data_IF_263478544579
#
_entry.id   IF_263478544579
#
_cell.length_a   1.000
_cell.length_b   1.000
_cell.length_c   1.000
_cell.angle_alpha   90.00
_cell.angle_beta   90.00
_cell.angle_gamma   90.00
#
_symmetry.space_group_name_H-M   'P 1'
#
loop_
_entity.id
_entity.type
_entity.pdbx_description
1 polymer ?
#
# COMPACT_ATOMS: atom_id res chain seq x y z
N UNK A 1 -17.89 -13.85 -79.53
CA UNK A 1 -18.66 -12.95 -80.37
C UNK A 1 -18.93 -11.74 -79.73
N UNK A 2 -18.32 -10.46 -80.20
CA UNK A 2 -19.29 -8.99 -80.57
C UNK A 2 -19.19 -8.02 -79.63
N UNK A 3 -18.40 -7.45 -78.88
CA UNK A 3 -18.15 -5.64 -79.38
C UNK A 3 -19.28 -4.51 -78.79
N UNK A 4 -19.02 -3.59 -77.94
CA UNK A 4 -18.22 -2.56 -78.58
C UNK A 4 -18.88 -1.69 -77.65
N UNK A 5 -17.41 -0.60 -77.08
CA UNK A 5 -17.31 0.56 -77.31
C UNK A 5 -18.42 1.80 -77.18
N UNK A 6 -17.99 2.82 -76.23
CA UNK A 6 -17.94 4.29 -76.98
C UNK A 6 -17.94 5.15 -75.23
N UNK A 7 -16.84 5.44 -74.87
CA UNK A 7 -16.36 7.06 -75.22
C UNK A 7 -17.38 8.44 -75.46
N UNK A 8 -16.92 9.53 -75.44
CA UNK A 8 -17.04 11.14 -75.63
C UNK A 8 -17.43 11.51 -74.03
N UNK A 9 -16.89 12.82 -73.56
CA UNK A 9 -16.29 13.82 -74.16
C UNK A 9 -16.52 14.52 -73.15
N UNK A 10 -15.22 15.41 -72.19
CA UNK A 10 -14.72 16.62 -72.22
C UNK A 10 -16.02 17.87 -72.45
N UNK A 11 -16.50 18.74 -71.23
CA UNK A 11 -15.91 20.41 -71.81
C UNK A 11 -15.74 21.02 -70.22
N UNK A 12 -14.40 21.89 -70.45
CA UNK A 12 -14.24 22.71 -70.04
C UNK A 12 -14.86 23.57 -69.71
N UNK A 13 -15.87 25.15 -68.84
CA UNK A 13 -15.12 26.49 -68.78
C UNK A 13 -14.77 27.39 -67.49
N UNK A 14 -14.16 28.01 -67.64
CA UNK A 14 -13.23 28.88 -66.80
C UNK A 14 -14.49 29.79 -67.01
N UNK A 15 -14.39 30.31 -66.08
CA UNK A 15 -14.59 32.13 -65.38
C UNK A 15 -14.09 32.61 -64.25
N UNK A 16 -13.30 33.51 -64.31
CA UNK A 16 -12.75 34.23 -63.59
C UNK A 16 -14.12 35.63 -63.51
N UNK A 17 -13.64 36.08 -62.01
CA UNK A 17 -13.81 37.38 -61.75
C UNK A 17 -13.88 37.59 -60.00
N UNK A 18 -12.89 38.20 -59.71
CA UNK A 18 -12.80 39.68 -58.67
C UNK A 18 -13.46 39.13 -57.38
N UNK A 19 -12.16 40.05 -56.17
CA UNK A 19 -12.40 40.62 -55.19
C UNK A 19 -13.70 40.51 -54.22
N UNK A 20 -13.18 40.57 -52.96
CA UNK A 20 -13.89 40.60 -51.39
C UNK A 20 -13.70 40.26 -50.79
N UNK A 21 -12.66 40.95 -50.23
CA UNK A 21 -12.38 40.95 -48.90
C UNK A 21 -12.92 40.96 -47.81
N UNK A 22 -13.30 39.69 -46.76
CA UNK A 22 -13.77 39.36 -45.52
C UNK A 22 -12.90 38.67 -45.09
N UNK A 23 -12.36 39.19 -43.70
CA UNK A 23 -11.64 38.32 -42.48
C UNK A 23 -12.14 37.16 -42.35
N UNK A 24 -12.35 35.92 -42.04
CA UNK A 24 -12.94 34.69 -41.70
C UNK A 24 -11.72 34.32 -40.73
N UNK A 25 -12.09 34.66 -39.44
CA UNK A 25 -11.00 34.03 -38.00
C UNK A 25 -11.26 32.70 -38.51
N UNK A 26 -10.37 31.77 -38.89
CA UNK A 26 -9.90 30.15 -38.57
C UNK A 26 -10.15 30.45 -36.77
N UNK A 27 -10.92 29.48 -36.59
CA UNK A 27 -11.23 28.86 -35.33
C UNK A 27 -10.66 27.52 -35.61
N UNK A 28 -8.94 27.43 -35.05
CA UNK A 28 -9.05 26.16 -34.81
C UNK A 28 -9.19 25.70 -33.77
N UNK A 29 -10.04 24.63 -34.42
CA UNK A 29 -10.31 22.87 -33.61
C UNK A 29 -9.31 22.14 -33.36
N UNK A 30 -8.82 22.36 -32.28
CA UNK A 30 -8.13 21.54 -31.62
C UNK A 30 -8.73 20.30 -31.16
N UNK A 31 -8.45 19.30 -32.00
CA UNK A 31 -9.19 18.11 -31.57
C UNK A 31 -7.98 17.29 -30.48
N UNK A 32 -8.46 17.86 -29.30
CA UNK A 32 -7.63 16.43 -28.46
C UNK A 32 -7.29 15.60 -28.76
N UNK A 33 -5.95 15.30 -28.64
CA UNK A 33 -6.05 13.39 -29.21
C UNK A 33 -6.76 12.83 -27.87
N UNK A 34 -8.22 11.83 -27.99
CA UNK A 34 -8.42 11.14 -27.06
C UNK A 34 -7.13 10.07 -26.78
N UNK A 35 -6.16 10.27 -25.62
CA UNK A 35 -5.56 8.86 -25.11
C UNK A 35 -6.70 7.71 -24.96
N UNK A 36 -6.45 6.96 -26.12
CA UNK A 36 -7.03 5.48 -25.89
C UNK A 36 -6.56 5.16 -24.51
N UNK A 37 -7.88 5.14 -23.56
CA UNK A 37 -7.65 3.97 -22.41
C UNK A 37 -7.08 2.48 -22.63
N UNK A 38 -5.88 2.10 -22.27
CA UNK A 38 -5.52 0.63 -22.02
C UNK A 38 -6.84 -0.07 -21.57
N UNK A 39 -7.68 -1.06 -22.47
CA UNK A 39 -8.76 -1.81 -21.72
C UNK A 39 -8.34 -2.64 -21.00
N UNK A 40 -6.74 -3.30 -20.88
CA UNK A 40 -6.07 -3.73 -19.87
C UNK A 40 -4.88 -3.34 -19.40
N UNK A 41 -4.80 -3.88 -18.12
CA UNK A 41 -3.10 -3.59 -17.68
C UNK A 41 -2.84 -5.19 -17.29
N UNK A 42 -1.46 -5.18 -17.35
CA UNK A 42 -0.55 -6.46 -16.53
C UNK A 42 0.11 -5.54 -15.31
N UNK A 43 -0.52 -6.77 -14.25
CA UNK A 43 0.30 -6.36 -12.84
C UNK A 43 1.08 -7.45 -12.10
N UNK A 44 2.30 -7.03 -12.46
CA UNK A 44 3.53 -7.52 -12.10
C UNK A 44 4.01 -7.89 -10.85
N UNK A 45 3.78 -8.72 -10.12
CA UNK A 45 3.84 -9.27 -8.37
C UNK A 45 5.39 -9.71 -8.09
N UNK A 46 5.80 -9.53 -9.01
CA UNK A 46 7.64 -10.31 -9.08
C UNK A 46 7.09 -11.52 -8.91
N UNK A 47 6.61 -12.63 -8.70
CA UNK A 47 6.57 -13.58 -9.30
C UNK A 47 5.85 -14.48 -10.42
N UNK A 48 4.80 -13.99 -10.95
CA UNK A 48 3.93 -14.14 -11.73
C UNK A 48 3.19 -12.47 -12.19
N UNK A 49 3.09 -12.66 -13.85
CA UNK A 49 2.00 -11.20 -14.39
C UNK A 49 0.85 -11.95 -14.50
N UNK A 50 -0.21 -10.85 -13.99
CA UNK A 50 -1.73 -11.22 -14.38
C UNK A 50 -2.43 -9.96 -15.00
N UNK A 51 -2.84 -10.40 -16.09
CA UNK A 51 -3.34 -9.60 -16.91
C UNK A 51 -5.09 -9.24 -16.37
N UNK A 52 -5.32 -8.43 -16.45
CA UNK A 52 -6.74 -7.74 -15.68
C UNK A 52 -7.05 -6.31 -16.85
N UNK A 53 -8.71 -6.04 -17.05
CA UNK A 53 -9.47 -5.56 -17.43
C UNK A 53 -9.06 -4.13 -16.69
N UNK A 54 -8.81 -2.99 -16.93
CA UNK A 54 -9.14 -1.75 -16.43
C UNK A 54 -9.94 -1.27 -16.05
N UNK A 55 -10.44 -0.45 -14.83
CA UNK A 55 -11.03 0.20 -14.25
C UNK A 55 -12.51 -1.06 -13.78
N UNK A 56 -12.10 -2.25 -12.73
CA UNK A 56 -12.51 -2.77 -12.36
C UNK A 56 -13.51 -2.26 -11.39
N UNK A 57 -14.53 -2.92 -11.59
CA UNK A 57 -16.11 -2.47 -10.49
C UNK A 57 -16.25 -2.97 -9.78
N UNK A 58 -15.79 -4.52 -9.39
CA UNK A 58 -16.55 -5.43 -8.14
C UNK A 58 -14.96 -5.77 -7.45
N UNK A 59 -14.49 -5.22 -6.60
CA UNK A 59 -12.61 -5.78 -6.17
C UNK A 59 -13.29 -6.17 -4.98
N UNK A 60 -12.73 -7.59 -5.09
CA UNK A 60 -12.43 -8.60 -3.35
C UNK A 60 -11.32 -7.82 -2.41
N UNK A 61 -11.01 -7.41 -1.80
CA UNK A 61 -9.29 -6.92 -1.07
C UNK A 61 -9.47 -7.64 0.05
N UNK A 62 -7.99 -8.47 0.06
CA UNK A 62 -7.36 -9.11 1.39
C UNK A 62 -6.25 -8.50 1.90
N UNK A 63 -5.68 -7.38 0.92
CA UNK A 63 -4.50 -6.32 1.46
C UNK A 63 -4.97 -5.41 2.09
N UNK A 64 -5.05 -4.99 2.71
CA UNK A 64 -5.64 -3.71 3.57
C UNK A 64 -4.91 -2.43 3.31
N UNK A 65 -3.09 -2.58 2.98
CA UNK A 65 -2.82 -1.77 2.63
C UNK A 65 -3.10 -1.58 1.07
N UNK A 66 -3.27 -2.11 0.36
CA UNK A 66 -4.17 -1.84 -1.02
C UNK A 66 -5.60 -1.52 -0.86
N UNK A 67 -6.33 -1.97 0.06
CA UNK A 67 -7.67 -0.96 0.37
C UNK A 67 -7.55 -0.06 0.38
N UNK A 68 -6.40 0.91 1.24
CA UNK A 68 -6.06 1.93 1.64
C UNK A 68 -5.63 2.81 0.40
N UNK A 69 -5.10 2.37 -0.68
CA UNK A 69 -4.82 2.65 -2.31
C UNK A 69 -5.93 3.14 -2.66
N UNK A 70 -6.42 2.07 -2.70
CA UNK A 70 -8.02 1.95 -3.88
C UNK A 70 -8.69 3.66 -3.10
N UNK A 71 -8.71 3.39 -1.80
CA UNK A 71 -9.50 4.35 -1.43
C UNK A 71 -9.54 5.75 -1.38
N UNK A 72 -7.98 6.13 -1.17
CA UNK A 72 -7.23 7.36 -1.40
C UNK A 72 -6.93 8.03 -2.73
N UNK A 73 -7.19 6.93 -3.52
CA UNK A 73 -7.05 7.03 -5.09
C UNK A 73 -8.85 7.95 -5.73
N UNK A 74 -9.76 7.67 -4.68
CA UNK A 74 -11.06 7.85 -5.08
C UNK A 74 -12.25 6.38 -5.35
N UNK A 75 -11.49 5.55 -5.13
CA UNK A 75 -12.18 4.15 -6.03
C UNK A 75 -12.62 3.17 -4.72
N UNK A 76 -12.63 3.73 -3.78
CA UNK A 76 -13.60 2.66 -2.65
C UNK A 76 -15.08 2.16 -3.13
N UNK A 77 -15.55 3.21 -3.65
CA UNK A 77 -16.82 1.97 -4.23
C UNK A 77 -17.03 1.32 -5.10
N UNK A 78 -15.51 0.76 -5.76
CA UNK A 78 -15.44 -0.40 -6.24
C UNK A 78 -14.72 -1.71 -5.43
N UNK A 79 -14.47 -1.38 -3.96
CA UNK A 79 -14.38 -2.84 -3.31
C UNK A 79 -15.71 -3.03 -2.89
N UNK A 80 -16.16 -4.42 -3.04
CA UNK A 80 -17.12 -5.40 -2.85
C UNK A 80 -17.34 -6.08 -1.58
N UNK A 81 -15.81 -6.70 -0.93
CA UNK A 81 -15.67 -7.69 -0.39
C UNK A 81 -14.53 -7.30 0.46
N UNK A 82 -14.02 -7.59 2.00
CA UNK A 82 -12.91 -7.50 2.34
C UNK A 82 -13.49 -8.37 4.05
N UNK A 83 -12.09 -8.89 4.53
CA UNK A 83 -11.83 -9.24 5.55
C UNK A 83 -12.36 -7.78 6.92
N UNK A 84 -14.01 -7.81 7.49
CA UNK A 84 -14.27 -6.97 8.13
C UNK A 84 -13.93 -7.00 9.75
N UNK A 85 -13.72 -8.34 10.14
CA UNK A 85 -13.74 -8.68 11.25
C UNK A 85 -12.60 -7.96 11.76
N UNK A 86 -11.64 -7.60 11.40
CA UNK A 86 -10.24 -6.92 12.41
C UNK A 86 -9.63 -5.89 11.29
N UNK A 87 -10.45 -4.70 11.33
CA UNK A 87 -10.02 -3.42 10.14
C UNK A 87 -9.26 -2.24 11.25
N UNK A 88 -7.91 -1.73 11.07
CA UNK A 88 -7.33 -0.72 11.55
C UNK A 88 -8.26 0.55 11.57
N UNK A 89 -8.27 1.04 12.76
CA UNK A 89 -9.25 2.55 13.25
C UNK A 89 -9.22 3.17 12.10
N UNK A 90 -8.21 3.38 11.09
CA UNK A 90 -8.25 4.35 9.89
C UNK A 90 -9.16 4.31 8.64
N UNK A 91 -9.75 2.71 9.17
CA UNK A 91 -10.37 2.07 8.09
C UNK A 91 -11.52 1.66 8.26
N UNK A 92 -11.87 2.14 9.51
CA UNK A 92 -13.60 1.93 10.12
C UNK A 92 -14.60 2.61 9.94
N UNK A 93 -14.41 3.84 8.69
CA UNK A 93 -15.09 4.90 7.78
C UNK A 93 -15.43 4.05 6.40
N UNK A 94 -14.98 2.83 6.42
CA UNK A 94 -15.17 2.72 4.77
C UNK A 94 -17.03 2.27 4.75
N UNK A 95 -17.32 2.23 3.60
CA UNK A 95 -18.92 2.02 3.13
C UNK A 95 -18.97 0.29 3.73
N UNK A 96 -20.77 0.88 4.38
CA UNK A 96 -21.34 -0.31 4.71
C UNK A 96 -21.53 -1.10 3.29
N UNK A 97 -21.39 -0.86 2.18
CA UNK A 97 -21.86 -1.59 0.97
C UNK A 97 -21.46 -2.55 1.02
N UNK A 98 -19.54 -2.45 1.55
CA UNK A 98 -18.35 -3.73 1.63
C UNK A 98 -18.61 -4.82 2.04
N UNK A 99 -19.02 -6.25 1.48
CA UNK A 99 -18.93 -7.43 2.40
C UNK A 99 -18.02 -8.32 2.97
N UNK A 100 -18.66 -8.46 4.29
CA UNK A 100 -17.30 -9.53 5.11
C UNK A 100 -17.04 -10.76 3.68
N UNK A 101 -15.72 -10.76 3.63
CA UNK A 101 -15.13 -12.13 2.92
C UNK A 101 -14.37 -12.91 3.88
N UNK A 102 -15.36 -13.15 5.13
CA UNK A 102 -14.19 -13.68 6.41
C UNK A 102 -13.30 -13.14 6.78
N UNK A 103 -11.87 -13.79 7.33
CA UNK A 103 -11.24 -12.88 8.05
C UNK A 103 -9.63 -13.01 7.27
N UNK A 104 -8.66 -12.29 7.79
CA UNK A 104 -7.56 -12.28 7.28
C UNK A 104 -6.72 -13.64 6.88
N UNK A 105 -7.35 -14.45 7.82
CA UNK A 105 -6.76 -15.76 7.47
C UNK A 105 -7.89 -17.20 7.18
N UNK A 106 -9.02 -16.94 7.14
CA UNK A 106 -10.06 -17.64 6.96
C UNK A 106 -11.25 -17.08 6.11
N UNK A 107 -11.07 -17.45 4.63
CA UNK A 107 -11.59 -16.93 3.56
C UNK A 107 -12.90 -17.25 3.31
N UNK A 108 -14.18 -16.70 3.44
CA UNK A 108 -15.32 -17.31 2.80
C UNK A 108 -15.45 -17.34 1.28
N UNK A 109 -14.97 -18.33 0.96
CA UNK A 109 -14.86 -19.14 -0.67
C UNK A 109 -16.56 -18.69 -1.25
N UNK A 110 -17.56 -19.11 -0.19
CA UNK A 110 -18.95 -19.15 -0.64
C UNK A 110 -19.41 -17.25 -0.63
N UNK A 111 -19.08 -16.83 0.27
CA UNK A 111 -19.39 -15.43 0.46
C UNK A 111 -18.88 -14.32 -0.81
N UNK A 112 -17.89 -14.85 -0.80
CA UNK A 112 -16.75 -14.42 -2.48
C UNK A 112 -17.11 -14.37 -3.58
N UNK A 113 -17.42 -16.12 -3.76
CA UNK A 113 -18.10 -16.58 -5.21
C UNK A 113 -19.31 -15.39 -5.47
N UNK A 114 -20.18 -15.36 -4.22
CA UNK A 114 -21.83 -14.36 -4.19
C UNK A 114 -21.26 -13.47 -4.67
N UNK A 115 -20.36 -12.60 -4.72
CA UNK A 115 -20.37 -10.98 -4.72
C UNK A 115 -19.66 -10.88 -6.16
N UNK A 116 -19.59 -12.37 -7.23
CA UNK A 116 -19.10 -12.11 -8.34
C UNK A 116 -17.97 -10.97 -8.72
N UNK A 117 -17.21 -10.93 -8.06
CA UNK A 117 -15.89 -10.07 -8.18
C UNK A 117 -15.19 -10.68 -9.51
N UNK A 118 -14.95 -8.97 -10.29
CA UNK A 118 -14.03 -9.05 -11.37
C UNK A 118 -12.70 -9.04 -11.31
N UNK A 119 -12.29 -8.86 -10.19
CA UNK A 119 -10.52 -8.29 -9.49
C UNK A 119 -10.62 -9.45 -7.90
N UNK A 120 -9.69 -10.18 -7.85
CA UNK A 120 -9.46 -10.82 -6.71
C UNK A 120 -7.49 -10.15 -6.10
N UNK A 121 -7.82 -9.26 -4.95
CA UNK A 121 -6.69 -8.78 -4.47
C UNK A 121 -6.01 -9.72 -3.66
N UNK A 122 -5.57 -10.32 -3.15
CA UNK A 122 -5.03 -12.08 -1.98
C UNK A 122 -3.76 -11.23 -1.99
N UNK A 123 -3.19 -11.27 0.02
CA UNK A 123 -2.12 -11.25 0.45
C UNK A 123 -1.32 -12.15 0.08
N UNK A 124 -0.52 -11.84 0.99
CA UNK A 124 0.68 -13.02 1.84
C UNK A 124 -0.21 -14.18 2.93
N UNK A 125 -1.31 -13.71 3.64
CA UNK A 125 -2.20 -14.10 4.88
C UNK A 125 -2.70 -15.22 3.84
N UNK A 126 -3.57 -14.57 2.40
CA UNK A 126 -4.45 -15.35 1.85
C UNK A 126 -4.04 -16.65 0.78
N UNK A 127 -2.65 -16.74 0.42
CA UNK A 127 -2.06 -17.73 -0.02
C UNK A 127 -2.98 -19.14 -0.60
N UNK A 128 -3.15 -19.83 0.81
CA UNK A 128 -3.39 -20.80 1.11
C UNK A 128 -4.98 -21.41 0.58
N UNK A 129 -5.46 -20.41 -0.01
CA UNK A 129 -7.14 -20.43 -0.83
C UNK A 129 -6.64 -19.46 -2.29
N UNK A 130 -5.47 -19.69 -2.59
CA UNK A 130 -5.40 -18.96 -3.47
C UNK A 130 -5.45 -19.73 -4.68
N UNK A 131 -5.73 -20.92 -4.91
CA UNK A 131 -6.40 -21.59 -6.48
C UNK A 131 -7.96 -21.41 -6.03
N UNK A 132 -8.56 -21.95 -5.02
CA UNK A 132 -9.69 -21.11 -4.54
C UNK A 132 -10.51 -20.07 -5.17
N UNK A 133 -9.84 -18.79 -5.32
CA UNK A 133 -9.72 -17.74 -5.45
C UNK A 133 -9.50 -17.18 -6.67
N UNK A 134 -9.03 -18.23 -7.61
CA UNK A 134 -8.34 -17.82 -9.28
C UNK A 134 -9.59 -18.80 -9.66
N UNK A 135 -10.28 -19.52 -8.91
CA UNK A 135 -11.90 -19.84 -9.83
C UNK A 135 -12.59 -19.60 -9.83
N UNK A 136 -12.69 -18.50 -9.33
CA UNK A 136 -13.81 -17.37 -8.86
C UNK A 136 -14.06 -16.08 -9.89
N UNK A 137 -12.25 -15.40 -9.52
CA UNK A 137 -11.76 -14.19 -10.45
C UNK A 137 -10.28 -14.06 -11.00
N UNK A 138 -9.78 -13.59 -11.80
CA UNK A 138 -8.37 -13.20 -11.77
C UNK A 138 -8.20 -12.27 -10.52
N UNK A 139 -7.42 -13.00 -9.94
CA UNK A 139 -6.54 -12.92 -8.52
C UNK A 139 -4.84 -12.37 -8.59
N UNK A 140 -4.46 -11.57 -8.26
CA UNK A 140 -3.26 -10.94 -8.08
C UNK A 140 -2.62 -10.93 -6.24
N UNK A 141 -1.50 -11.22 -5.98
CA UNK A 141 -1.27 -11.04 -4.89
C UNK A 141 -0.36 -9.98 -4.91
N UNK A 142 -0.88 -8.95 -3.61
CA UNK A 142 0.43 -8.35 -3.31
C UNK A 142 1.36 -8.33 -2.37
N UNK A 143 2.19 -8.15 -2.20
CA UNK A 143 3.12 -8.43 -1.39
C UNK A 143 4.09 -7.05 -0.96
N UNK A 144 4.76 -6.73 -0.09
CA UNK A 144 6.25 -6.11 0.56
C UNK A 144 7.22 -7.20 0.75
N UNK A 145 8.27 -6.56 -0.18
CA UNK A 145 9.79 -6.75 0.18
C UNK A 145 10.26 -6.19 1.01
N UNK A 146 10.56 -6.90 2.05
CA UNK A 146 10.72 -6.90 3.62
C UNK A 146 12.70 -6.48 3.11
N UNK A 147 13.23 -6.27 2.36
CA UNK A 147 14.65 -6.20 1.97
C UNK A 147 14.67 -4.88 0.82
N UNK A 148 13.28 -4.74 0.48
CA UNK A 148 13.56 -3.94 -0.51
C UNK A 148 12.18 -2.73 -0.35
N UNK A 149 11.71 -2.24 0.84
CA UNK A 149 10.42 -1.68 1.61
C UNK A 149 9.88 -0.91 0.69
N UNK A 150 10.28 0.22 0.65
CA UNK A 150 9.97 1.10 0.16
C UNK A 150 9.65 1.33 -1.69
N UNK A 151 10.68 0.67 -1.86
CA UNK A 151 10.12 0.71 -3.59
C UNK A 151 9.34 -0.34 -4.01
N UNK A 152 9.15 -1.58 -2.84
CA UNK A 152 8.02 -2.47 -3.29
C UNK A 152 6.77 -1.67 -2.76
N UNK A 153 6.56 -0.82 -1.90
CA UNK A 153 5.08 -0.62 -1.51
C UNK A 153 5.25 0.45 -2.61
N UNK A 154 5.95 1.60 -2.92
CA UNK A 154 5.31 2.52 -4.21
C UNK A 154 5.21 1.60 -5.53
N UNK A 155 6.01 0.46 -5.69
CA UNK A 155 5.23 -0.26 -6.85
C UNK A 155 4.24 -0.62 -6.63
N UNK A 156 3.35 -1.35 -5.77
CA UNK A 156 2.08 -1.75 -5.48
C UNK A 156 1.45 -0.43 -5.55
N UNK A 157 1.42 0.60 -5.09
CA UNK A 157 0.86 1.89 -5.08
C UNK A 157 0.47 1.91 -6.59
N UNK A 158 1.33 2.33 -7.32
CA UNK A 158 1.77 2.65 -9.16
C UNK A 158 0.58 1.18 -9.85
N UNK A 159 0.90 0.41 -9.70
CA UNK A 159 0.19 -0.63 -9.74
C UNK A 159 -0.90 -0.90 -9.47
N UNK A 160 -1.83 -0.45 -8.51
CA UNK A 160 -3.19 0.07 -8.08
C UNK A 160 -3.55 0.81 -8.58
N UNK A 161 -2.64 1.96 -9.25
CA UNK A 161 -2.81 3.26 -9.74
C UNK A 161 -3.30 2.88 -11.13
N UNK A 162 -2.62 1.89 -11.96
CA UNK A 162 -3.08 1.61 -13.26
C UNK A 162 -3.60 1.44 -13.32
N UNK A 163 -4.47 0.61 -12.96
CA UNK A 163 -6.47 0.14 -12.72
C UNK A 163 -7.39 0.71 -12.80
N UNK A 164 -6.74 2.18 -12.75
CA UNK A 164 -7.97 3.48 -12.80
C UNK A 164 -7.89 4.26 -13.65
N UNK A 165 -6.71 3.64 -14.72
CA UNK A 165 -6.49 5.06 -15.82
C UNK A 165 -5.25 5.95 -14.97
N UNK A 166 -5.16 7.11 -16.68
CA UNK A 166 -3.85 8.40 -15.97
C UNK A 166 -4.01 9.56 -14.92
N UNK A 167 -5.22 9.72 -14.44
CA UNK A 167 -5.77 10.44 -13.45
C UNK A 167 -5.11 9.62 -12.28
N UNK A 168 -5.94 8.41 -11.74
CA UNK A 168 -5.48 8.05 -10.96
C UNK A 168 -3.85 7.87 -10.48
N UNK A 169 -3.03 7.55 -12.00
CA UNK A 169 -1.41 7.52 -11.86
C UNK A 169 -0.90 8.19 -11.54
N UNK A 170 -1.48 10.02 -12.09
CA UNK A 170 -1.36 11.09 -11.31
C UNK A 170 -1.03 11.44 -10.47
N UNK A 171 -2.49 11.14 -9.59
CA UNK A 171 -2.66 11.18 -8.35
C UNK A 171 -1.59 10.67 -7.30
N UNK A 172 -1.31 9.32 -7.81
CA UNK A 172 -0.58 8.25 -6.80
C UNK A 172 0.75 8.81 -6.86
N UNK A 173 1.52 9.23 -8.20
CA UNK A 173 2.44 9.97 -8.36
C UNK A 173 3.06 10.50 -7.68
N UNK A 174 2.00 11.43 -7.61
CA UNK A 174 1.94 13.27 -6.38
C UNK A 174 2.12 12.73 -4.92
N UNK A 175 1.21 11.44 -4.61
CA UNK A 175 1.37 11.32 -3.05
C UNK A 175 2.78 10.49 -2.88
N UNK A 176 2.92 9.62 -3.70
CA UNK A 176 4.69 9.02 -3.73
C UNK A 176 5.00 10.18 -3.26
N UNK A 177 5.51 10.74 -3.95
CA UNK A 177 6.27 11.99 -3.60
C UNK A 177 6.47 12.91 -2.37
N UNK A 178 5.48 13.06 -2.20
CA UNK A 178 4.85 14.06 -0.47
C UNK A 178 5.32 12.48 0.31
N UNK A 179 4.73 11.00 0.59
CA UNK A 179 5.70 10.21 1.12
C UNK A 179 7.21 10.07 1.02
N UNK A 180 7.80 10.44 0.32
CA UNK A 180 8.91 10.17 0.10
C UNK A 180 10.12 11.52 0.28
N UNK A 181 9.18 12.26 -0.06
CA UNK A 181 9.63 13.86 0.79
C UNK A 181 9.81 13.99 3.18
N UNK A 182 8.24 12.98 3.29
CA UNK A 182 8.21 13.17 5.16
C UNK A 182 9.40 11.80 5.00
N UNK A 183 9.45 10.86 4.33
CA UNK A 183 10.59 9.35 4.83
C UNK A 183 11.64 10.42 4.76
N UNK A 184 12.01 11.29 4.13
CA UNK A 184 13.35 11.99 3.86
C UNK A 184 13.82 12.68 4.97
N UNK A 185 12.37 13.25 4.98
CA UNK A 185 12.74 13.85 6.15
C UNK A 185 13.17 12.98 7.99
N UNK A 186 12.57 12.14 8.28
CA UNK A 186 12.57 11.19 9.32
C UNK A 186 13.96 10.77 9.26
N UNK A 187 14.16 10.18 7.68
CA UNK A 187 15.62 9.69 7.62
C UNK A 187 16.52 10.53 8.16
N UNK A 188 16.91 12.28 7.34
CA UNK A 188 17.82 13.04 8.15
C UNK A 188 18.05 13.36 9.01
N UNK A 189 16.84 13.23 10.04
CA UNK A 189 16.99 13.14 11.44
C UNK A 189 17.72 12.09 11.82
N UNK A 190 17.07 10.78 11.88
CA UNK A 190 17.80 9.48 12.41
C UNK A 190 19.38 9.69 11.84
N UNK A 191 19.80 9.67 10.51
CA UNK A 191 21.00 9.91 10.38
C UNK A 191 22.17 10.72 10.79
N UNK A 192 21.83 11.60 11.80
CA UNK A 192 22.24 12.78 12.48
C UNK A 192 22.42 12.24 13.74
N UNK A 193 21.25 11.46 14.28
CA UNK A 193 21.09 11.00 15.62
C UNK A 193 22.49 9.88 15.81
N UNK A 194 22.74 9.55 17.37
CA UNK A 194 23.65 8.06 17.16
C UNK A 194 22.74 6.98 17.55
N UNK A 195 21.76 7.26 18.41
CA UNK A 195 20.85 6.58 19.22
C UNK A 195 20.40 5.67 18.07
N UNK A 196 20.86 3.88 19.01
CA UNK A 196 20.61 2.80 18.94
C UNK A 196 19.03 2.64 18.78
N UNK A 197 18.33 1.87 17.92
CA UNK A 197 16.77 1.35 18.30
C UNK A 197 16.75 -0.12 18.38
N UNK A 198 15.79 -0.21 19.35
CA UNK A 198 15.12 -1.88 19.81
C UNK A 198 13.88 -1.79 19.15
N UNK A 199 14.02 -2.68 18.16
CA UNK A 199 12.06 -3.12 17.83
C UNK A 199 11.22 -4.08 18.73
N UNK A 200 10.71 -3.70 19.53
CA UNK A 200 10.21 -5.11 20.20
C UNK A 200 8.42 -4.87 19.89
N UNK A 201 8.24 -6.06 19.68
CA UNK A 201 6.39 -6.79 19.59
C UNK A 201 6.03 -7.29 20.90
N UNK A 202 5.08 -7.09 21.48
CA UNK A 202 4.41 -7.84 22.38
C UNK A 202 3.61 -8.32 22.11
N UNK A 203 3.20 -9.86 22.12
CA UNK A 203 2.29 -10.60 22.21
C UNK A 203 1.84 -11.33 23.75
N UNK A 204 0.47 -11.41 24.16
CA UNK A 204 0.19 -12.31 25.24
C UNK A 204 1.07 -12.04 26.78
N UNK A 205 1.60 -10.71 26.60
CA UNK A 205 3.16 -10.98 27.78
C UNK A 205 4.15 -10.75 27.53
N UNK A 206 4.52 -11.60 26.34
CA UNK A 206 5.93 -12.12 26.34
C UNK A 206 5.96 -10.93 24.96
N UNK A 207 7.88 -10.77 24.72
CA UNK A 207 8.14 -10.13 23.73
C UNK A 207 9.34 -10.97 22.66
N UNK A 208 9.19 -10.56 21.61
CA UNK A 208 10.27 -10.55 20.67
C UNK A 208 10.78 -9.52 20.37
N UNK A 209 12.22 -9.55 19.72
CA UNK A 209 13.03 -8.21 19.46
C UNK A 209 12.89 -9.05 17.78
N UNK A 210 13.01 -7.45 16.65
CA UNK A 210 13.33 -7.59 15.66
C UNK A 210 14.21 -7.00 14.99
N UNK A 211 14.90 -7.44 14.10
CA UNK A 211 16.27 -7.06 13.13
C UNK A 211 15.53 -6.35 11.88
N UNK A 212 16.39 -5.61 11.74
CA UNK A 212 16.38 -4.24 10.46
C UNK A 212 15.85 -4.77 9.40
N UNK A 213 16.08 -6.57 8.85
CA UNK A 213 15.37 -6.90 7.77
C UNK A 213 14.00 -7.59 7.82
N UNK A 214 13.58 -7.51 9.08
CA UNK A 214 12.38 -8.10 9.82
C UNK A 214 10.75 -7.30 8.93
N UNK A 215 9.97 -7.63 9.50
CA UNK A 215 8.44 -6.78 9.27
C UNK A 215 8.42 -5.14 9.95
N UNK A 216 9.39 -5.16 10.44
CA UNK A 216 9.49 -3.77 10.76
C UNK A 216 11.07 -3.20 9.77
N UNK A 217 11.34 -3.50 8.62
CA UNK A 217 12.40 -2.96 7.71
C UNK A 217 11.96 -1.58 7.03
N UNK A 218 10.97 -1.00 7.39
CA UNK A 218 10.72 0.24 7.16
C UNK A 218 11.45 1.77 8.23
N UNK A 219 11.36 1.26 9.54
CA UNK A 219 11.92 1.77 10.02
C UNK A 219 13.43 2.38 10.17
N UNK A 220 14.28 0.92 9.49
CA UNK A 220 15.50 0.71 9.45
C UNK A 220 16.26 1.16 8.37
N UNK A 221 15.71 0.55 7.33
CA UNK A 221 15.65 0.47 6.15
C UNK A 221 15.12 2.51 5.13
N UNK A 222 13.73 2.56 5.22
CA UNK A 222 13.66 3.83 4.96
C UNK A 222 13.44 4.99 5.62
N UNK A 223 13.34 4.90 6.97
CA UNK A 223 13.74 5.52 8.21
C UNK A 223 14.46 6.22 8.66
N UNK A 224 15.70 5.26 8.05
CA UNK A 224 17.39 5.22 9.08
C UNK A 224 17.47 5.52 10.34
N UNK A 225 16.72 4.39 11.42
CA UNK A 225 16.64 4.01 12.50
C UNK A 225 18.34 3.36 12.82
N UNK A 226 19.01 3.48 13.90
CA UNK A 226 20.25 2.68 13.24
C UNK A 226 19.72 1.34 14.56
N UNK A 227 20.24 0.45 14.19
CA UNK A 227 19.64 -0.76 14.85
C UNK A 227 20.94 -0.95 15.78
N UNK A 228 20.47 -1.32 17.19
CA UNK A 228 21.59 -2.05 18.41
C UNK A 228 22.49 -3.40 17.78
N UNK A 229 23.45 -3.32 18.14
CA UNK A 229 25.02 -3.70 17.89
C UNK A 229 24.61 -5.68 18.29
N UNK A 230 23.68 -5.67 19.08
CA UNK A 230 22.88 -6.93 19.31
C UNK A 230 22.87 -8.26 18.17
N UNK A 231 22.97 -9.21 18.06
CA UNK A 231 22.36 -9.65 17.07
C UNK A 231 21.03 -10.28 17.44
N UNK A 232 20.33 -10.05 16.26
CA UNK A 232 19.39 -10.34 16.66
C UNK A 232 18.52 -11.16 15.48
N UNK A 233 18.01 -12.34 15.42
CA UNK A 233 17.54 -13.71 14.87
C UNK A 233 16.77 -13.05 13.82
N UNK A 234 17.10 -13.31 12.69
CA UNK A 234 15.96 -13.09 11.88
C UNK A 234 14.78 -14.01 11.71
N UNK A 235 13.64 -13.78 12.29
CA UNK A 235 12.94 -14.63 12.26
C UNK A 235 11.62 -14.02 12.07
N UNK A 236 10.34 -14.97 11.31
CA UNK A 236 9.27 -14.13 10.95
C UNK A 236 8.23 -13.97 12.49
N UNK A 237 9.08 -14.27 13.41
CA UNK A 237 7.90 -14.50 14.74
C UNK A 237 9.15 -13.20 15.75
N UNK A 238 10.01 -12.84 15.05
CA UNK A 238 10.80 -12.26 16.22
C UNK A 238 11.91 -13.30 16.75
N UNK A 239 12.95 -12.78 17.53
CA UNK A 239 13.90 -13.37 18.44
C UNK A 239 12.83 -13.67 19.90
N UNK A 240 12.65 -14.28 20.99
CA UNK A 240 11.76 -13.62 22.43
C UNK A 240 12.65 -13.40 22.85
N UNK A 241 13.07 -12.25 23.80
CA UNK A 241 13.45 -11.26 24.51
C UNK A 241 12.97 -11.35 25.95
N UNK A 242 13.96 -11.57 27.17
CA UNK A 242 13.45 -11.20 28.68
C UNK A 242 13.83 -9.77 28.76
N UNK A 243 13.18 -9.45 30.14
CA UNK A 243 13.65 -7.99 31.06
C UNK A 243 15.18 -7.55 30.65
N UNK A 244 15.88 -8.67 31.23
CA UNK A 244 17.12 -8.92 31.33
C UNK A 244 18.32 -9.01 30.22
N UNK A 245 17.42 -9.59 29.26
CA UNK A 245 18.42 -8.94 27.91
C UNK A 245 18.00 -7.78 27.24
N UNK A 246 16.78 -6.94 27.23
CA UNK A 246 16.70 -5.81 26.97
C UNK A 246 17.57 -4.70 27.97
N UNK A 247 17.18 -5.32 28.78
CA UNK A 247 18.34 -3.88 30.07
C UNK A 247 19.72 -4.11 29.83
N UNK A 248 20.69 -5.40 29.04
CA UNK A 248 21.78 -5.32 28.74
C UNK A 248 21.76 -5.16 27.32
N UNK A 249 21.57 -5.21 26.59
CA UNK A 249 21.45 -4.28 24.81
C UNK A 249 21.16 -3.04 25.63
N UNK A 250 20.45 -2.62 26.74
CA UNK A 250 20.65 -0.97 26.84
C UNK A 250 20.45 0.09 26.10
N UNK A 251 19.54 -0.41 25.13
CA UNK A 251 18.80 0.58 23.88
C UNK A 251 18.68 1.69 23.92
N UNK A 252 19.36 3.08 22.87
CA UNK A 252 18.32 4.64 23.32
C UNK A 252 17.12 4.98 23.28
N UNK A 253 16.53 4.16 22.01
CA UNK A 253 15.25 3.92 21.73
C UNK A 253 14.73 2.53 21.37
N UNK A 254 13.12 3.02 22.48
CA UNK A 254 12.60 1.83 22.00
C UNK A 254 11.41 1.49 21.29
N UNK A 255 11.02 1.05 19.98
CA UNK A 255 9.87 0.92 19.32
C UNK A 255 9.25 -0.17 19.55
N UNK A 256 7.99 -0.03 20.01
CA UNK A 256 7.45 -1.44 20.86
C UNK A 256 5.84 -1.33 20.04
N UNK A 257 5.30 -2.36 19.49
CA UNK A 257 4.03 -2.51 18.73
C UNK A 257 3.33 -3.63 19.91
N UNK A 258 2.47 -2.95 19.95
CA UNK A 258 1.50 -4.78 20.78
C UNK A 258 0.61 -5.49 19.87
N UNK A 259 1.03 -6.30 19.76
CA UNK A 259 0.19 -7.31 18.95
C UNK A 259 -0.99 -7.53 19.38
N UNK A 260 -1.19 -7.94 20.69
CA UNK A 260 -2.28 -8.36 21.48
C UNK A 260 -3.39 -7.36 21.31
N UNK A 261 -3.23 -5.88 21.12
CA UNK A 261 -3.86 -4.88 21.07
C UNK A 261 -4.61 -4.64 19.49
N UNK A 262 -3.51 -4.66 18.85
CA UNK A 262 -3.81 -4.60 17.22
C UNK A 262 -4.73 -6.04 16.67
N UNK A 263 -4.84 -7.19 17.34
CA UNK A 263 -5.92 -8.32 16.98
C UNK A 263 -7.15 -7.94 18.06
N UNK A 264 -7.21 -7.29 19.16
CA UNK A 264 -8.94 -6.96 19.47
C UNK A 264 -8.46 -6.96 20.87
N UNK A 265 -7.48 -7.55 21.62
CA UNK A 265 -7.10 -8.13 23.05
C UNK A 265 -7.06 -6.42 23.64
N UNK A 266 -6.98 -6.55 25.04
CA UNK A 266 -6.33 -5.72 25.73
C UNK A 266 -5.05 -4.92 25.88
N UNK A 267 -4.62 -3.61 26.74
CA UNK A 267 -3.64 -3.08 27.05
C UNK A 267 -3.25 -3.17 28.18
N UNK A 268 -3.53 -4.31 29.25
CA UNK A 268 -3.05 -4.78 29.99
C UNK A 268 -1.23 -4.99 30.27
N UNK A 269 -1.03 -5.99 29.45
CA UNK A 269 0.60 -6.50 29.15
C UNK A 269 1.08 -5.27 29.12
N UNK A 270 0.84 -4.34 27.97
CA UNK A 270 1.43 -3.47 27.45
C UNK A 270 2.01 -2.71 29.19
N UNK A 271 0.98 -2.12 30.09
CA UNK A 271 1.03 -1.38 31.03
C UNK A 271 2.07 -2.15 32.03
N UNK A 272 2.21 -3.63 32.12
CA UNK A 272 3.21 -4.23 32.66
C UNK A 272 4.88 -4.15 32.40
N UNK A 273 4.71 -4.41 31.02
CA UNK A 273 5.57 -3.86 30.28
C UNK A 273 6.82 -2.72 30.50
N UNK A 274 5.95 -1.82 30.40
CA UNK A 274 6.31 -0.46 30.97
C UNK A 274 6.52 -0.37 32.16
N UNK A 275 5.97 -0.62 32.84
CA UNK A 275 6.29 -0.69 34.71
C UNK A 275 7.32 -1.79 35.31
N UNK A 276 8.32 -2.62 34.33
CA UNK A 276 8.77 -3.15 35.11
C UNK A 276 10.19 -2.62 35.41
N UNK A 277 10.64 -2.75 35.99
CA UNK A 277 12.23 -2.20 36.69
C UNK A 277 13.05 -1.87 35.95
N UNK A 278 13.70 -3.29 35.07
CA UNK A 278 14.55 -3.18 34.39
C UNK A 278 14.06 -3.01 33.34
N UNK A 279 13.01 -2.62 32.74
CA UNK A 279 12.72 -1.96 31.65
C UNK A 279 12.93 -0.32 31.48
N UNK A 280 12.46 -0.17 32.89
CA UNK A 280 13.13 1.33 33.38
C UNK A 280 13.81 1.89 33.20
N UNK A 281 14.93 1.15 33.48
CA UNK A 281 16.36 1.24 34.07
C UNK A 281 17.60 1.05 32.45
N UNK A 282 16.32 1.32 31.44
CA UNK A 282 16.79 1.75 30.37
C UNK A 282 16.92 3.24 29.75
N UNK A 283 18.46 3.08 28.87
CA UNK A 283 18.47 4.48 28.24
C UNK A 283 17.63 5.05 27.41
N UNK A 284 16.65 4.29 26.95
CA UNK A 284 15.06 4.47 26.26
C UNK A 284 14.27 5.04 27.38
N UNK A 285 13.92 4.69 28.00
CA UNK A 285 12.77 4.98 28.74
C UNK A 285 13.46 5.90 29.57
N UNK A 286 14.65 6.22 30.36
CA UNK A 286 15.36 7.51 31.51
C UNK A 286 15.43 8.62 30.56
N UNK A 287 15.14 8.42 29.06
CA UNK A 287 15.23 9.90 28.34
C UNK A 287 13.99 9.76 27.03
N UNK A 288 12.64 8.98 27.94
CA UNK A 288 11.43 9.20 27.36
C UNK A 288 11.57 8.75 25.86
N UNK A 289 12.50 7.87 25.01
CA UNK A 289 12.33 7.37 23.80
C UNK A 289 11.75 6.67 23.65
N UNK A 290 10.34 5.86 24.19
CA UNK A 290 9.94 4.54 23.96
C UNK A 290 8.54 5.22 23.21
N UNK A 291 8.68 4.56 21.68
CA UNK A 291 7.87 4.81 20.57
C UNK A 291 7.00 4.05 20.78
N UNK A 292 5.83 4.20 21.11
CA UNK A 292 4.73 3.08 21.12
C UNK A 292 3.45 3.53 19.67
N UNK A 293 3.83 2.03 18.63
CA UNK A 293 3.10 2.51 17.68
C UNK A 293 1.79 1.94 17.49
N UNK A 294 1.03 2.70 16.56
CA UNK A 294 -0.69 2.16 16.88
C UNK A 294 -0.61 0.86 16.11
N UNK A 295 -0.87 -0.02 17.25
CA UNK A 295 -0.49 -1.03 17.08
C UNK A 295 -1.80 -1.92 15.42
N UNK A 296 -2.99 -1.87 15.82
CA UNK A 296 -3.51 -1.78 14.31
C UNK A 296 -2.75 -1.44 12.72
N UNK A 297 -2.40 -0.59 12.66
CA UNK A 297 -1.95 -0.12 11.95
C UNK A 297 -0.67 -0.82 11.40
N UNK A 298 0.29 -0.89 12.40
CA UNK A 298 1.57 -1.09 12.10
C UNK A 298 1.45 -2.95 11.48
N UNK A 299 0.07 -3.20 12.42
CA UNK A 299 0.31 -4.94 12.21
C UNK A 299 -0.10 -5.49 11.97
N UNK A 300 -1.87 -4.81 11.04
CA UNK A 300 -2.71 -5.16 9.89
C UNK A 300 -2.63 -4.84 8.85
N UNK A 301 -1.65 -3.16 8.71
CA UNK A 301 -1.78 -3.09 7.29
C UNK A 301 -0.65 -2.71 7.21
N UNK A 302 -0.36 -1.43 6.60
CA UNK A 302 0.88 -0.85 6.03
C UNK A 302 1.31 -1.06 4.54
N UNK A 303 1.94 0.02 3.83
CA UNK A 303 2.20 -0.13 2.57
C UNK A 303 1.17 0.13 1.66
N UNK A 304 0.06 0.79 1.86
CA UNK A 304 -0.63 1.73 1.21
C UNK A 304 -0.48 3.01 1.33
N UNK A 305 -1.40 4.15 0.85
CA UNK A 305 -0.71 5.59 0.69
C UNK A 305 -1.53 6.31 1.72
N UNK A 306 -2.24 6.31 2.95
CA UNK A 306 -2.38 6.74 4.37
C UNK A 306 -1.89 6.01 5.49
N UNK A 307 -1.83 4.74 5.11
CA UNK A 307 -1.22 3.90 5.74
C UNK A 307 -0.08 3.99 6.48
N UNK A 308 1.33 4.21 5.17
CA UNK A 308 2.45 5.01 5.12
C UNK A 308 2.74 6.65 5.89
N UNK A 309 1.69 7.13 5.77
CA UNK A 309 1.56 8.93 6.18
C UNK A 309 1.70 8.73 7.51
N UNK A 310 0.36 7.93 7.94
CA UNK A 310 -0.13 7.48 9.55
C UNK A 310 1.33 6.73 10.33
N UNK A 311 1.92 5.74 9.32
CA UNK A 311 3.44 5.36 10.06
C UNK A 311 4.31 6.33 10.53
N UNK A 312 4.40 7.16 9.07
CA UNK A 312 5.65 8.46 9.46
C UNK A 312 5.19 9.25 10.96
N UNK A 313 4.43 9.50 10.57
CA UNK A 313 3.79 10.57 11.57
C UNK A 313 3.68 9.72 13.37
N UNK A 314 3.37 8.15 13.24
CA UNK A 314 3.56 7.43 14.91
C UNK A 314 5.01 7.75 15.26
N UNK A 315 6.03 7.83 14.35
CA UNK A 315 7.30 8.08 14.90
C UNK A 315 7.87 9.55 14.80
N UNK A 316 7.72 10.57 14.23
CA UNK A 316 7.66 11.75 14.19
C UNK A 316 7.23 12.36 15.84
N UNK A 317 6.23 11.91 16.20
CA UNK A 317 5.81 12.53 17.93
C UNK A 317 7.01 12.50 18.52
N UNK A 318 7.52 11.64 18.58
CA UNK A 318 8.67 11.26 19.55
C UNK A 318 10.37 11.50 18.84
N UNK A 319 10.56 12.06 17.89
CA UNK A 319 11.65 12.74 17.15
C UNK A 319 12.01 14.42 17.28
N UNK A 320 10.61 14.97 17.78
CA UNK A 320 10.65 16.11 18.08
C UNK A 320 11.12 16.41 19.70
#
# INVERSE_FOLDING_TARGET
MKKLLALFSLMAVFILAACGQTAKTESATTQAAATEEKSEVTLTNGKEDVTVKTNPKKIVVFDLGVADTIRELGFVDNIVGMPLKTLPTYLKDLPSSIQSTGSMVESDIEAIAALEPDLIIASGRTIKFLDQLREIAPTVIFSVDQKDYWNSVSKNIRLVASLFGKEAEAKAEEEIKTLEASIKKVADMNEKSNNKALTLMLNEGKMSAFGADSRFAFLYQSLKFKATDAKIEDSKHGQEMSFEGIKEINPDTIILLNRTLAIGGDNSNADTVLNNALFKETNAVKNNRVIQLTSDLWYLSGGGLQSTKLMIEDVQKVLQ
#
